data_IF_810659957871
#
_entry.id   IF_810659957871
#
_cell.length_a   1.000
_cell.length_b   1.000
_cell.length_c   1.000
_cell.angle_alpha   90.00
_cell.angle_beta   90.00
_cell.angle_gamma   90.00
#
_symmetry.space_group_name_H-M   'P 1'
#
loop_
_entity.id
_entity.type
_entity.pdbx_description
1 polymer ?
#
# COMPACT_ATOMS: atom_id res chain seq x y z
N UNK A 1 37.27 -17.49 23.67
CA UNK A 1 37.08 -17.00 22.18
C UNK A 1 36.43 -17.81 21.02
N UNK A 2 37.30 -18.77 20.67
CA UNK A 2 36.73 -19.79 19.30
C UNK A 2 35.49 -20.37 19.74
N UNK A 3 35.68 -21.22 21.08
CA UNK A 3 34.58 -22.20 21.34
C UNK A 3 33.11 -21.10 21.57
N UNK A 4 33.16 -20.09 21.83
CA UNK A 4 31.44 -19.14 21.49
C UNK A 4 31.47 -18.46 20.18
N UNK A 5 32.10 -18.52 19.28
CA UNK A 5 31.77 -18.56 17.50
C UNK A 5 31.53 -19.92 17.18
N UNK A 6 32.02 -21.35 17.91
CA UNK A 6 31.45 -22.06 17.41
C UNK A 6 30.11 -22.92 17.92
N UNK A 7 30.01 -22.21 19.06
CA UNK A 7 28.75 -22.74 19.55
C UNK A 7 27.57 -21.79 19.05
N UNK A 8 27.13 -20.18 18.79
CA UNK A 8 26.76 -19.26 17.85
C UNK A 8 26.70 -19.71 16.63
N UNK A 9 27.18 -20.21 15.84
CA UNK A 9 27.42 -21.03 14.38
C UNK A 9 26.45 -22.11 14.57
N UNK A 10 26.54 -22.96 15.54
CA UNK A 10 25.92 -24.22 15.76
C UNK A 10 24.24 -24.09 15.90
N UNK A 11 24.19 -22.84 16.81
CA UNK A 11 22.70 -22.12 17.11
C UNK A 11 22.00 -21.57 15.99
N UNK A 12 22.99 -20.68 14.86
CA UNK A 12 22.08 -20.44 14.08
C UNK A 12 21.87 -21.74 12.93
N UNK A 13 22.63 -22.58 12.66
CA UNK A 13 22.05 -23.84 11.98
C UNK A 13 21.17 -24.72 12.39
N UNK A 14 20.90 -24.49 13.60
CA UNK A 14 19.84 -25.13 14.22
C UNK A 14 18.65 -24.19 13.95
N UNK A 15 19.16 -23.11 14.41
CA UNK A 15 17.17 -21.91 14.32
C UNK A 15 17.07 -21.56 12.84
N UNK A 16 17.77 -22.08 10.97
CA UNK A 16 17.83 -22.07 10.02
C UNK A 16 17.42 -23.55 9.49
N UNK A 17 17.19 -24.54 10.40
CA UNK A 17 16.65 -25.71 10.27
C UNK A 17 15.44 -25.62 10.98
N UNK A 18 15.03 -25.29 11.85
CA UNK A 18 13.66 -25.31 12.32
C UNK A 18 13.01 -24.51 11.92
N UNK A 19 13.37 -23.24 11.26
CA UNK A 19 12.61 -22.07 10.40
C UNK A 19 12.45 -23.13 9.08
N UNK A 20 13.33 -23.45 8.51
CA UNK A 20 12.97 -24.52 6.92
C UNK A 20 11.81 -25.59 7.62
N UNK A 21 11.86 -26.50 8.66
CA UNK A 21 10.48 -27.48 8.94
C UNK A 21 9.56 -26.41 9.24
N UNK A 22 9.48 -25.35 9.85
CA UNK A 22 8.00 -24.36 10.26
C UNK A 22 7.31 -24.25 8.45
N UNK A 23 8.61 -23.98 8.00
CA UNK A 23 7.87 -23.61 6.63
C UNK A 23 7.25 -24.76 5.93
N UNK A 24 8.00 -25.39 5.66
CA UNK A 24 7.29 -26.87 5.24
C UNK A 24 6.22 -27.40 5.99
N UNK A 25 5.54 -27.32 7.07
CA UNK A 25 4.83 -27.67 7.62
C UNK A 25 3.69 -26.66 7.18
N UNK A 26 3.80 -25.60 7.40
CA UNK A 26 3.14 -24.25 6.88
C UNK A 26 2.35 -24.26 5.38
N UNK A 27 3.28 -24.93 4.24
CA UNK A 27 3.31 -25.32 2.93
C UNK A 27 2.58 -26.86 2.69
N UNK A 28 2.67 -27.83 3.56
CA UNK A 28 2.01 -28.82 3.77
C UNK A 28 0.17 -28.64 4.22
N UNK A 29 0.14 -27.88 5.07
CA UNK A 29 -0.94 -27.39 5.43
C UNK A 29 -1.68 -26.50 4.18
N UNK A 30 -1.13 -25.93 3.69
CA UNK A 30 -1.59 -25.09 2.80
C UNK A 30 -2.22 -25.84 1.75
N UNK A 31 -1.33 -26.99 1.22
CA UNK A 31 -1.35 -28.25 0.30
C UNK A 31 -3.16 -28.77 0.67
N UNK A 32 -2.74 -29.23 1.90
CA UNK A 32 -4.07 -30.18 2.50
C UNK A 32 -5.20 -29.48 2.51
N UNK A 33 -5.30 -27.97 2.25
CA UNK A 33 -6.63 -27.52 2.13
C UNK A 33 -6.86 -27.22 0.64
N UNK A 34 -6.02 -27.81 -0.07
CA UNK A 34 -6.09 -26.95 -1.20
C UNK A 34 -7.10 -28.32 -2.16
N UNK A 35 -8.27 -27.52 -2.03
CA UNK A 35 -9.58 -28.83 -2.72
C UNK A 35 -9.90 -28.62 -3.85
N UNK A 36 -9.86 -27.36 -4.08
CA UNK A 36 -10.26 -26.47 -5.32
C UNK A 36 -9.34 -25.26 -5.93
N UNK A 37 -9.51 -24.99 -7.47
CA UNK A 37 -8.84 -23.35 -7.59
C UNK A 37 -10.43 -22.59 -8.55
N UNK A 38 -9.87 -21.53 -7.81
CA UNK A 38 -10.80 -20.07 -8.59
C UNK A 38 -11.56 -20.54 -9.97
N UNK A 39 -10.55 -20.73 -10.57
CA UNK A 39 -10.79 -21.16 -12.15
C UNK A 39 -11.94 -22.49 -12.40
N UNK A 40 -11.94 -23.66 -11.84
CA UNK A 40 -12.66 -24.00 -11.48
C UNK A 40 -14.16 -23.52 -10.96
N UNK A 41 -14.03 -23.51 -9.78
CA UNK A 41 -15.25 -22.74 -9.34
C UNK A 41 -15.67 -21.60 -9.82
N UNK A 42 -15.07 -20.43 -10.87
CA UNK A 42 -15.82 -19.98 -11.65
C UNK A 42 -16.59 -20.48 -12.95
N UNK A 43 -15.78 -21.31 -13.34
CA UNK A 43 -16.31 -22.27 -14.60
C UNK A 43 -17.79 -22.77 -14.64
N UNK A 44 -17.88 -23.03 -13.40
CA UNK A 44 -18.84 -23.84 -13.20
C UNK A 44 -20.33 -23.03 -12.26
N UNK A 45 -19.68 -21.07 -12.42
CA UNK A 45 -20.72 -20.79 -11.22
C UNK A 45 -20.87 -19.20 -12.06
N UNK A 46 -19.74 -19.00 -13.39
CA UNK A 46 -19.92 -17.36 -13.81
C UNK A 46 -20.21 -17.83 -15.39
N UNK A 47 -20.89 -16.67 -15.77
CA UNK A 47 -20.80 -16.45 -17.27
C UNK A 47 -20.21 -15.16 -17.86
N UNK A 48 -19.31 -16.03 -19.01
CA UNK A 48 -17.94 -14.94 -19.44
C UNK A 48 -18.47 -13.65 -19.69
N UNK A 49 -17.74 -12.82 -19.22
CA UNK A 49 -18.03 -11.07 -19.71
C UNK A 49 -18.12 -11.30 -20.98
N UNK A 50 -18.73 -9.80 -21.48
CA UNK A 50 -19.21 -9.76 -22.74
C UNK A 50 -17.66 -8.53 -22.95
N UNK A 51 -17.67 -8.48 -24.19
CA UNK A 51 -16.47 -7.87 -24.89
C UNK A 51 -16.78 -6.05 -23.98
N UNK A 52 -15.70 -5.64 -23.21
CA UNK A 52 -15.70 -4.28 -22.36
C UNK A 52 -15.24 -3.51 -22.98
N UNK A 53 -15.73 -2.51 -24.08
CA UNK A 53 -15.29 -1.27 -24.74
C UNK A 53 -14.91 -0.44 -24.40
N UNK A 54 -13.87 0.09 -23.41
CA UNK A 54 -13.18 1.34 -22.38
C UNK A 54 -13.12 2.43 -23.61
N UNK A 55 -13.63 3.78 -23.07
CA UNK A 55 -13.17 4.81 -24.23
C UNK A 55 -12.82 6.24 -22.75
N UNK A 56 -11.82 6.87 -23.43
CA UNK A 56 -11.01 7.87 -22.35
C UNK A 56 -12.46 8.80 -22.63
N UNK A 57 -13.23 9.36 -21.25
CA UNK A 57 -14.08 9.93 -21.14
C UNK A 57 -13.65 11.69 -20.79
N UNK A 58 -12.45 11.74 -20.27
CA UNK A 58 -12.04 13.49 -19.64
C UNK A 58 -10.18 13.15 -20.27
N UNK A 59 -9.66 13.74 -19.79
CA UNK A 59 -8.33 14.14 -20.17
C UNK A 59 -8.00 15.86 -19.43
N UNK A 60 -7.30 14.88 -18.36
CA UNK A 60 -6.91 16.40 -17.10
C UNK A 60 -5.58 16.98 -17.81
N UNK A 61 -5.77 18.17 -18.15
CA UNK A 61 -4.05 18.83 -18.63
C UNK A 61 -3.82 19.74 -17.56
N UNK A 62 -2.60 19.70 -17.16
CA UNK A 62 -1.84 20.80 -15.80
C UNK A 62 -0.66 20.32 -15.69
N UNK A 63 -0.21 19.07 -15.45
CA UNK A 63 0.99 18.66 -14.06
C UNK A 63 2.27 19.27 -15.90
N UNK A 64 3.00 19.53 -15.55
CA UNK A 64 4.37 19.78 -16.37
C UNK A 64 4.87 18.93 -16.03
N UNK A 65 5.15 17.71 -15.70
CA UNK A 65 5.92 16.68 -15.04
C UNK A 65 5.55 15.63 -15.00
N UNK A 66 6.23 14.08 -14.97
CA UNK A 66 5.49 13.00 -14.58
C UNK A 66 4.06 12.75 -13.40
N UNK A 67 3.17 12.24 -13.62
CA UNK A 67 2.46 12.26 -12.49
C UNK A 67 2.74 10.83 -12.12
N UNK A 68 3.22 10.56 -10.60
CA UNK A 68 3.48 9.52 -9.82
C UNK A 68 2.07 8.81 -9.41
N UNK A 69 1.60 9.72 -8.51
CA UNK A 69 0.02 8.55 -7.80
C UNK A 69 -0.95 10.05 -8.22
N UNK A 70 -2.37 9.20 -7.82
CA UNK A 70 -3.88 9.97 -7.92
C UNK A 70 -4.61 9.29 -6.59
N UNK A 71 -5.47 9.99 -6.29
CA UNK A 71 -6.57 9.55 -5.03
C UNK A 71 -7.79 9.97 -5.63
N UNK A 72 -8.57 9.44 -5.67
CA UNK A 72 -9.76 9.78 -5.92
C UNK A 72 -10.69 9.90 -4.68
N UNK A 73 -11.41 11.20 -4.38
CA UNK A 73 -12.24 10.99 -3.11
C UNK A 73 -13.26 10.73 -3.56
N UNK A 74 -14.02 10.56 -1.76
CA UNK A 74 -15.31 9.54 -2.00
C UNK A 74 -16.45 9.93 -2.17
N UNK A 75 -16.42 10.99 -2.52
CA UNK A 75 -17.39 11.77 -3.74
C UNK A 75 -17.64 11.61 -5.05
N UNK A 76 -16.96 10.76 -5.50
CA UNK A 76 -16.54 10.18 -6.81
C UNK A 76 -16.70 11.31 -7.53
N UNK A 77 -16.14 12.39 -7.52
CA UNK A 77 -16.12 13.76 -8.23
C UNK A 77 -14.81 14.47 -8.11
N UNK A 78 -14.33 14.24 -7.23
CA UNK A 78 -12.94 14.96 -7.05
C UNK A 78 -11.45 13.68 -7.00
N UNK A 79 -10.58 14.32 -7.53
CA UNK A 79 -9.76 13.85 -7.18
C UNK A 79 -7.85 14.36 -7.28
N UNK A 80 -7.11 13.77 -6.47
CA UNK A 80 -6.04 14.69 -6.53
C UNK A 80 -4.99 14.15 -7.08
N UNK A 81 -3.77 14.59 -7.86
CA UNK A 81 -2.77 13.81 -8.54
C UNK A 81 -1.42 14.44 -8.28
N UNK A 82 -0.32 13.68 -7.67
CA UNK A 82 0.95 14.31 -7.49
C UNK A 82 2.26 13.96 -8.37
N UNK A 83 2.91 15.00 -8.92
CA UNK A 83 3.55 15.35 -9.75
C UNK A 83 4.71 15.65 -9.82
N UNK A 84 6.13 15.17 -10.23
CA UNK A 84 7.23 15.63 -10.14
C UNK A 84 7.57 17.28 -10.34
N UNK A 85 6.70 17.79 -10.52
CA UNK A 85 6.58 19.37 -10.76
C UNK A 85 6.62 19.77 -9.55
N UNK A 86 6.54 19.75 -8.26
CA UNK A 86 6.20 19.64 -7.14
C UNK A 86 4.59 20.35 -7.05
N UNK A 87 3.79 19.91 -7.15
CA UNK A 87 2.34 20.54 -7.50
C UNK A 87 1.45 19.74 -7.10
N UNK A 88 0.59 19.29 -6.23
CA UNK A 88 -0.77 18.66 -5.61
C UNK A 88 -1.88 19.21 -6.45
N UNK A 89 -2.25 18.46 -7.63
CA UNK A 89 -3.58 19.44 -7.82
C UNK A 89 -5.01 18.39 -7.75
N UNK A 90 -5.75 19.37 -7.20
CA UNK A 90 -7.10 18.78 -7.06
C UNK A 90 -8.02 18.74 -8.03
N UNK A 91 -8.99 18.25 -8.74
CA UNK A 91 -9.61 18.48 -9.98
C UNK A 91 -11.27 17.98 -9.39
N UNK A 92 -11.93 18.77 -10.34
CA UNK A 92 -13.45 17.83 -10.41
C UNK A 92 -13.53 17.28 -11.50
N UNK A 93 -13.40 15.82 -11.43
CA UNK A 93 -13.04 14.83 -12.89
C UNK A 93 -14.07 15.39 -14.27
N UNK A 94 -15.39 15.41 -13.35
CA UNK A 94 -16.85 16.06 -14.46
C UNK A 94 -16.20 17.03 -15.10
N UNK A 95 -15.85 18.49 -14.76
CA UNK A 95 -16.13 19.44 -15.17
C UNK A 95 -14.35 20.14 -16.03
N UNK A 96 -13.51 18.93 -15.50
CA UNK A 96 -12.10 19.06 -15.85
C UNK A 96 -11.12 20.06 -15.21
N UNK A 97 -11.90 21.11 -14.15
CA UNK A 97 -11.52 22.40 -13.20
C UNK A 97 -10.60 21.94 -12.32
N UNK A 98 -9.14 22.56 -12.47
CA UNK A 98 -8.76 22.53 -11.25
C UNK A 98 -9.35 23.58 -10.18
N UNK A 99 -9.91 22.53 -9.37
CA UNK A 99 -10.12 23.35 -7.67
C UNK A 99 -9.34 23.82 -7.15
N UNK A 100 -8.14 23.07 -6.90
CA UNK A 100 -7.04 23.64 -5.99
C UNK A 100 -5.87 23.21 -6.35
N UNK A 101 -4.60 24.08 -6.62
CA UNK A 101 -3.03 23.81 -6.70
C UNK A 101 -2.26 24.06 -5.57
N UNK A 102 -1.80 22.83 -5.01
CA UNK A 102 -1.19 23.04 -3.91
C UNK A 102 0.37 23.36 -4.43
N UNK A 103 1.64 24.37 -4.46
CA UNK A 103 2.89 23.83 -4.27
C UNK A 103 3.11 23.48 -3.18
N UNK A 104 4.04 21.96 -3.08
CA UNK A 104 5.11 21.41 -3.05
C UNK A 104 6.31 22.17 -2.52
N UNK A 105 6.64 21.30 -1.14
CA UNK A 105 8.16 21.83 -0.71
C UNK A 105 9.33 21.42 -1.46
N UNK A 106 9.51 20.00 -1.80
CA UNK A 106 9.62 18.81 -2.46
C UNK A 106 9.13 18.60 -4.24
N UNK A 107 10.18 18.65 -5.53
CA UNK A 107 9.74 18.37 -6.30
C UNK A 107 9.27 17.13 -6.49
N UNK A 108 10.12 15.95 -5.65
CA UNK A 108 9.97 14.20 -6.15
C UNK A 108 8.93 13.64 -4.99
N UNK A 109 7.39 13.89 -5.28
CA UNK A 109 6.63 13.62 -4.70
C UNK A 109 5.85 11.83 -5.49
N UNK A 110 5.81 11.26 -4.92
CA UNK A 110 5.68 9.33 -5.11
C UNK A 110 4.35 9.33 -4.88
N UNK A 111 3.40 9.93 -3.47
CA UNK A 111 2.26 9.17 -3.30
C UNK A 111 1.35 10.45 -3.14
N UNK A 112 0.44 10.16 -2.81
CA UNK A 112 -0.68 11.63 -2.33
C UNK A 112 -2.12 10.50 -2.24
N UNK A 113 -2.89 10.96 -0.98
CA UNK A 113 -4.17 10.80 -0.51
C UNK A 113 -5.01 11.78 -0.21
N UNK A 114 -6.19 11.45 -0.67
CA UNK A 114 -7.67 11.95 0.03
C UNK A 114 -8.20 11.57 0.86
N UNK A 115 -8.15 12.54 2.33
CA UNK A 115 -8.94 11.82 3.39
C UNK A 115 -10.66 11.44 3.04
N UNK A 116 -11.02 10.55 3.32
CA UNK A 116 -12.35 9.99 3.83
C UNK A 116 -13.24 10.87 3.61
N UNK A 117 -13.25 11.78 4.76
CA UNK A 117 -14.22 13.11 5.12
C UNK A 117 -13.80 14.49 4.16
N UNK A 118 -12.97 14.59 2.85
CA UNK A 118 -12.90 15.00 1.71
C UNK A 118 -12.30 16.38 2.84
N UNK A 119 -11.79 16.89 3.51
CA UNK A 119 -11.39 17.79 4.53
C UNK A 119 -9.27 17.60 4.41
N UNK A 120 -9.11 16.87 4.09
CA UNK A 120 -7.33 16.60 4.05
C UNK A 120 -6.98 15.99 2.92
N UNK A 121 -5.65 16.57 2.22
CA UNK A 121 -5.11 15.74 1.58
C UNK A 121 -3.64 15.60 2.06
N UNK A 122 -2.61 14.35 1.89
CA UNK A 122 -1.70 13.79 2.06
C UNK A 122 -0.71 14.11 0.70
N UNK A 123 0.48 14.55 1.40
CA UNK A 123 1.69 13.75 -0.31
C UNK A 123 2.62 13.49 0.75
N UNK A 124 3.75 12.90 0.12
CA UNK A 124 4.78 12.44 0.14
C UNK A 124 5.85 12.38 -0.68
N UNK A 125 7.01 12.02 -0.73
CA UNK A 125 8.24 11.64 -1.64
C UNK A 125 9.62 11.30 -1.15
N UNK A 126 10.61 11.71 -2.03
CA UNK A 126 12.23 11.59 -1.43
C UNK A 126 12.49 12.78 -0.56
N UNK A 127 11.68 13.71 0.51
CA UNK A 127 11.92 14.58 1.05
C UNK A 127 11.86 13.77 2.91
N UNK A 128 11.15 12.46 2.64
CA UNK A 128 10.55 11.39 3.89
C UNK A 128 9.70 12.44 4.86
N UNK A 129 8.81 13.12 4.30
CA UNK A 129 7.76 13.71 4.99
C UNK A 129 6.66 13.38 4.52
N UNK A 130 5.85 13.02 5.57
CA UNK A 130 4.46 12.98 4.61
C UNK A 130 3.57 14.37 5.50
N UNK A 131 3.11 15.46 4.41
CA UNK A 131 2.40 16.77 4.85
C UNK A 131 1.33 16.53 4.33
N UNK A 132 0.62 16.57 5.23
CA UNK A 132 -1.11 16.98 5.26
C UNK A 132 -1.23 18.65 5.57
N UNK A 133 -2.47 18.84 4.22
CA UNK A 133 -3.50 19.90 3.76
C UNK A 133 -4.48 19.91 3.89
N UNK A 134 -5.24 20.47 5.06
CA UNK A 134 -6.37 21.24 5.01
C UNK A 134 -7.02 22.01 3.97
N UNK A 135 -8.07 21.28 3.30
CA UNK A 135 -8.76 21.90 2.22
C UNK A 135 -9.95 22.98 3.15
N UNK A 136 -10.46 22.77 3.86
CA UNK A 136 -11.70 23.38 4.56
C UNK A 136 -10.88 24.54 5.27
N UNK A 137 -9.42 24.90 5.08
CA UNK A 137 -8.78 26.47 5.97
C UNK A 137 -9.63 27.25 5.07
N UNK A 138 -10.19 28.48 5.88
CA UNK A 138 -10.34 29.55 5.76
C UNK A 138 -9.07 30.56 4.56
N UNK A 139 -7.35 30.64 5.09
CA UNK A 139 -6.66 30.73 4.01
C UNK A 139 -6.58 29.87 3.07
N UNK A 140 -7.32 29.07 2.80
CA UNK A 140 -6.75 27.67 1.12
C UNK A 140 -6.13 27.19 1.79
N UNK A 141 -5.78 26.14 1.28
CA UNK A 141 -4.89 24.97 1.12
C UNK A 141 -3.14 24.71 1.13
N UNK A 142 -2.82 26.01 0.79
CA UNK A 142 -1.35 26.72 0.56
C UNK A 142 -0.98 26.38 1.86
N UNK A 143 -1.51 26.04 2.93
CA UNK A 143 -0.36 26.08 4.51
C UNK A 143 -0.40 24.79 4.71
N UNK A 144 0.29 23.87 5.08
CA UNK A 144 1.03 22.62 5.48
C UNK A 144 -0.02 23.07 6.91
N UNK A 145 -0.99 21.89 7.23
CA UNK A 145 -2.00 21.65 8.19
C UNK A 145 -0.67 20.93 9.25
N UNK A 146 0.02 19.61 9.24
CA UNK A 146 0.89 18.71 9.60
C UNK A 146 2.11 17.90 8.62
N UNK A 147 3.19 18.00 9.38
CA UNK A 147 4.03 17.55 8.77
C UNK A 147 4.49 16.33 9.86
N UNK A 148 4.45 14.64 9.30
CA UNK A 148 5.28 13.93 9.41
C UNK A 148 6.50 13.70 9.34
N UNK A 149 7.02 13.34 10.01
CA UNK A 149 8.95 13.05 9.93
C UNK A 149 9.28 12.02 10.99
N UNK A 150 10.15 10.81 10.73
CA UNK A 150 10.52 9.80 11.55
C UNK A 150 10.42 8.16 10.55
N UNK A 151 10.26 8.90 9.04
CA UNK A 151 10.92 7.59 8.03
C UNK A 151 12.73 8.37 7.69
N UNK A 152 13.43 7.22 7.57
CA UNK A 152 14.87 7.83 7.12
C UNK A 152 14.88 7.12 6.05
N UNK A 153 13.49 6.43 4.98
CA UNK A 153 13.76 6.83 3.18
C UNK A 153 12.41 7.59 3.25
N UNK A 154 12.52 7.36 1.46
CA UNK A 154 11.53 8.27 1.08
C UNK A 154 10.58 7.17 1.13
N UNK A 155 9.29 8.30 1.07
CA UNK A 155 7.83 7.47 0.92
C UNK A 155 7.33 7.47 -0.03
N UNK A 156 6.98 6.23 -0.03
CA UNK A 156 6.10 5.05 -1.63
C UNK A 156 5.01 5.51 -1.55
N UNK A 157 3.93 5.19 -0.24
CA UNK A 157 2.51 5.15 -0.33
C UNK A 157 2.08 5.98 0.86
N UNK A 158 1.10 6.48 0.71
CA UNK A 158 0.47 7.08 2.18
C UNK A 158 -1.34 6.96 2.27
N UNK A 159 -2.10 6.27 2.91
CA UNK A 159 -3.30 6.16 3.10
C UNK A 159 -4.27 6.59 4.60
N UNK A 160 -4.63 7.58 4.45
CA UNK A 160 -5.70 7.96 5.57
C UNK A 160 -6.44 6.48 6.33
N UNK A 161 -6.86 6.45 7.44
CA UNK A 161 -7.89 5.54 7.91
C UNK A 161 -8.73 6.46 8.33
N UNK A 162 -8.67 7.81 8.71
CA UNK A 162 -9.98 8.52 8.38
C UNK A 162 -8.67 9.91 9.16
N UNK A 163 -9.97 11.53 9.63
CA UNK A 163 -9.28 12.50 9.80
C UNK A 163 -8.05 12.70 10.83
N UNK A 164 -7.62 11.67 11.63
CA UNK A 164 -6.72 11.66 12.56
C UNK A 164 -5.96 10.59 12.37
N UNK A 165 -6.51 9.58 11.41
CA UNK A 165 -5.17 8.50 11.52
C UNK A 165 -4.14 8.08 10.09
N UNK A 166 -3.05 8.29 9.68
CA UNK A 166 -2.81 8.25 8.49
C UNK A 166 -1.88 6.99 8.46
N UNK A 167 -1.28 5.73 7.67
CA UNK A 167 -0.44 5.21 7.56
C UNK A 167 0.28 5.61 6.49
N UNK A 168 1.62 5.11 6.60
CA UNK A 168 2.22 5.72 5.71
C UNK A 168 3.69 4.54 5.26
N UNK A 169 4.12 4.07 4.26
CA UNK A 169 4.84 3.08 3.87
C UNK A 169 6.48 3.87 3.28
N UNK A 170 7.71 3.06 3.21
CA UNK A 170 8.93 3.69 2.90
C UNK A 170 10.12 2.90 3.04
N UNK A 171 10.71 3.77 1.71
CA UNK A 171 12.18 2.50 1.73
C UNK A 171 13.16 2.59 2.79
N UNK A 172 12.88 2.92 3.87
CA UNK A 172 13.35 2.44 4.55
C UNK A 172 12.29 0.99 5.59
N UNK A 173 12.10 0.35 4.55
CA UNK A 173 11.55 -1.06 4.71
C UNK A 173 10.43 -0.96 5.86
N UNK A 174 9.80 -0.01 6.48
CA UNK A 174 8.87 -0.16 7.27
C UNK A 174 7.36 0.51 6.62
N UNK A 175 6.23 0.51 7.26
CA UNK A 175 5.61 1.35 7.53
C UNK A 175 4.89 2.25 9.00
N UNK A 176 4.87 3.05 8.86
CA UNK A 176 3.93 3.73 9.98
C UNK A 176 2.79 4.32 10.37
N UNK A 177 1.90 3.61 11.31
CA UNK A 177 0.75 4.18 11.53
C UNK A 177 0.87 6.23 12.58
N UNK A 178 0.06 6.89 12.64
CA UNK A 178 0.46 8.30 12.70
C UNK A 178 -0.41 8.45 13.19
N UNK A 179 -0.59 9.57 14.24
CA UNK A 179 -1.83 10.58 14.79
C UNK A 179 -1.65 11.57 14.19
N UNK A 180 -2.73 12.00 13.56
CA UNK A 180 -2.41 13.53 12.66
C UNK A 180 -2.40 14.58 13.23
N UNK A 181 -3.23 14.71 14.59
CA UNK A 181 -3.17 15.38 15.63
C UNK A 181 -2.11 16.16 16.19
N UNK A 182 -1.26 14.92 16.97
CA UNK A 182 -0.36 15.41 17.22
C UNK A 182 1.05 15.11 16.94
N UNK A 183 0.90 14.61 15.34
CA UNK A 183 1.81 14.22 14.27
C UNK A 183 3.42 13.32 15.19
N UNK A 184 2.50 12.74 16.01
CA UNK A 184 3.38 11.28 16.52
C UNK A 184 3.25 10.13 16.06
N UNK A 185 4.62 9.58 15.70
CA UNK A 185 4.02 8.03 15.35
C UNK A 185 3.35 7.33 16.65
N UNK A 186 2.60 6.57 16.08
CA UNK A 186 1.68 5.35 16.80
C UNK A 186 2.23 4.44 16.89
N UNK A 187 2.31 3.43 15.62
CA UNK A 187 3.04 2.49 15.39
C UNK A 187 3.94 2.01 14.27
N UNK A 188 5.09 1.26 14.28
CA UNK A 188 6.40 1.16 13.30
C UNK A 188 6.01 -0.58 13.20
N UNK A 189 5.53 -0.79 11.59
CA UNK A 189 5.71 -1.98 11.11
C UNK A 189 6.75 -2.09 10.38
N UNK A 190 8.08 -3.00 10.94
CA UNK A 190 9.52 -3.30 10.47
C UNK A 190 9.42 -5.03 10.57
N UNK A 191 9.19 -5.43 9.30
CA UNK A 191 9.21 -7.32 9.02
C UNK A 191 9.65 -7.06 7.43
N UNK A 192 9.30 -6.29 6.88
CA UNK A 192 9.71 -5.85 4.93
C UNK A 192 11.30 -6.10 5.18
N UNK A 193 12.08 -6.87 4.22
CA UNK A 193 13.29 -6.65 3.87
C UNK A 193 13.99 -6.11 2.61
N UNK A 194 12.94 -5.14 2.15
CA UNK A 194 13.21 -4.60 1.32
C UNK A 194 12.22 -3.13 1.05
N UNK A 195 12.51 -2.21 0.31
CA UNK A 195 11.51 -1.36 -0.09
C UNK A 195 10.39 -1.35 -0.05
N UNK A 196 9.39 -0.65 0.69
CA UNK A 196 7.93 -0.90 0.83
C UNK A 196 7.53 -0.03 0.07
N UNK A 197 6.58 -0.83 -1.15
CA UNK A 197 6.30 0.52 -2.32
C UNK A 197 4.86 0.94 -2.47
N UNK A 198 3.74 -0.11 -2.06
CA UNK A 198 2.51 -0.21 -1.65
C UNK A 198 1.78 -0.58 -0.68
N UNK A 199 0.51 0.34 -0.05
CA UNK A 199 -0.11 0.24 1.05
C UNK A 199 -1.80 0.35 0.50
N UNK A 200 -2.49 -0.47 1.14
CA UNK A 200 -4.55 -0.59 1.20
C UNK A 200 -4.28 -1.26 1.96
N UNK A 201 -5.66 -0.36 2.81
CA UNK A 201 -6.51 -0.35 3.96
C UNK A 201 -7.58 -1.00 3.50
N UNK A 202 -7.79 -2.24 4.60
CA UNK A 202 -8.91 -3.12 4.34
C UNK A 202 -10.42 -2.21 4.74
N UNK A 203 -11.20 -2.75 3.51
CA UNK A 203 -12.43 -1.87 3.16
C UNK A 203 -13.41 -2.04 4.24
N UNK A 204 -13.45 -3.06 4.99
CA UNK A 204 -14.65 -3.56 5.94
C UNK A 204 -13.93 -3.52 7.31
N UNK A 205 -12.61 -3.23 7.66
CA UNK A 205 -11.77 -3.47 8.84
C UNK A 205 -10.74 -2.24 8.93
N UNK A 206 -10.84 -1.15 9.80
CA UNK A 206 -9.93 0.21 9.87
C UNK A 206 -8.40 -0.51 10.67
N UNK A 207 -8.92 -1.94 11.35
CA UNK A 207 -7.68 -2.26 11.78
C UNK A 207 -6.64 -3.05 11.06
N UNK A 208 -6.87 -3.15 10.00
CA UNK A 208 -6.21 -4.43 9.05
C UNK A 208 -5.48 -3.61 7.52
N UNK A 209 -4.60 -3.89 7.20
CA UNK A 209 -3.81 -3.38 5.90
C UNK A 209 -3.00 -4.48 5.00
N UNK A 210 -2.82 -3.96 4.61
CA UNK A 210 -1.90 -4.92 2.95
C UNK A 210 -0.44 -4.06 3.13
N UNK A 211 0.70 -4.61 2.53
CA UNK A 211 1.81 -3.80 1.83
C UNK A 211 2.54 -5.07 1.11
N UNK A 212 2.71 -4.05 0.19
CA UNK A 212 4.10 -4.94 -0.88
C UNK A 212 4.90 -4.05 -1.22
N UNK A 213 6.20 -5.01 -0.83
CA UNK A 213 7.73 -4.37 -1.13
C UNK A 213 8.52 -4.76 -2.18
N UNK A 214 9.88 -4.48 -2.18
CA UNK A 214 11.07 -5.11 -2.64
C UNK A 214 11.45 -6.39 -2.75
N UNK A 215 10.92 -7.35 -1.11
CA UNK A 215 10.89 -7.81 -0.84
C UNK A 215 10.66 -9.66 -1.38
N UNK A 216 9.86 -9.19 -2.28
CA UNK A 216 9.02 -10.16 -3.30
C UNK A 216 7.29 -10.09 -2.48
N UNK A 217 7.38 -9.81 -1.04
CA UNK A 217 6.30 -10.04 -0.78
C UNK A 217 5.69 -9.38 -0.18
N UNK A 218 4.30 -10.05 0.04
CA UNK A 218 3.03 -9.04 0.43
C UNK A 218 2.69 -9.52 1.58
N UNK A 219 2.37 -8.55 2.62
CA UNK A 219 2.02 -8.48 3.94
C UNK A 219 0.75 -8.60 4.45
N UNK A 220 0.32 -9.19 5.52
CA UNK A 220 -0.96 -8.48 6.14
C UNK A 220 -0.91 -7.64 7.58
N UNK A 221 -0.91 -6.93 7.92
CA UNK A 221 -0.88 -6.29 9.20
C UNK A 221 -2.49 -5.98 9.92
N UNK A 222 -2.29 -5.93 11.20
CA UNK A 222 -3.19 -5.63 12.20
C UNK A 222 -2.10 -5.36 12.56
N UNK A 223 -3.12 -3.40 13.30
CA UNK A 223 -3.08 -2.66 13.69
C UNK A 223 -2.80 -2.69 15.08
N UNK A 224 -3.11 -3.66 15.72
CA UNK A 224 -3.34 -3.67 17.38
C UNK A 224 -2.03 -4.99 17.58
N UNK A 225 -1.51 -5.60 17.04
CA UNK A 225 -0.41 -6.51 17.17
C UNK A 225 0.69 -6.21 16.80
N UNK A 226 0.78 -5.09 15.81
CA UNK A 226 2.27 -4.55 15.54
C UNK A 226 3.43 -5.51 14.65
N UNK A 227 2.98 -6.71 14.13
CA UNK A 227 3.63 -7.80 13.31
C UNK A 227 2.81 -7.82 12.72
N UNK A 228 3.30 -8.43 11.60
CA UNK A 228 2.70 -9.46 10.27
C UNK A 228 2.05 -10.37 10.66
N UNK A 229 0.96 -10.65 10.45
CA UNK A 229 0.01 -11.55 10.72
C UNK A 229 0.29 -12.59 9.95
N UNK A 230 0.20 -12.42 8.64
CA UNK A 230 0.47 -13.65 7.42
C UNK A 230 1.28 -12.80 6.47
N UNK A 231 2.50 -13.72 5.90
CA UNK A 231 2.91 -13.03 4.45
C UNK A 231 3.03 -14.24 3.33
N UNK A 232 2.52 -13.57 2.43
CA UNK A 232 2.04 -14.18 1.10
C UNK A 232 3.58 -13.90 -0.04
N UNK A 233 4.30 -15.04 -0.25
CA UNK A 233 5.26 -15.51 -1.31
C UNK A 233 4.40 -15.97 -2.32
N UNK A 234 5.07 -15.48 -3.35
CA UNK A 234 4.43 -15.95 -4.97
C UNK A 234 5.28 -15.31 -6.17
N UNK A 235 5.58 -14.07 -6.25
CA UNK A 235 6.10 -13.51 -7.09
C UNK A 235 7.69 -13.28 -7.34
N UNK A 236 8.06 -13.25 -8.29
CA UNK A 236 9.52 -13.47 -8.69
C UNK A 236 10.39 -12.72 -8.40
N UNK A 237 9.44 -10.98 -8.42
CA UNK A 237 10.34 -9.81 -8.81
C UNK A 237 9.50 -8.78 -7.91
N UNK A 238 9.71 -7.52 -7.64
CA UNK A 238 9.05 -6.54 -6.40
C UNK A 238 7.34 -6.33 -6.42
N UNK A 239 7.24 -5.94 -5.82
CA UNK A 239 5.41 -5.75 -5.59
C UNK A 239 5.57 -4.03 -5.53
N UNK A 240 5.03 -3.97 -6.80
CA UNK A 240 4.56 -2.25 -7.20
C UNK A 240 3.27 -1.70 -6.12
N UNK A 241 2.27 -2.59 -6.35
CA UNK A 241 1.07 -2.35 -6.52
C UNK A 241 -0.07 -3.56 -5.52
N UNK A 242 -0.35 -3.01 -4.94
CA UNK A 242 -1.18 -3.97 -3.56
C UNK A 242 -2.93 -3.24 -3.60
N UNK A 243 -3.98 -3.99 -3.63
CA UNK A 243 -5.45 -3.29 -3.75
C UNK A 243 -6.54 -4.46 -2.71
N UNK A 244 -6.90 -4.05 -1.79
CA UNK A 244 -8.19 -5.22 -1.03
C UNK A 244 -9.07 -5.18 -2.22
N UNK A 245 -9.43 -6.57 -2.64
CA UNK A 245 -10.55 -7.09 -2.59
C UNK A 245 -12.02 -5.90 -2.22
N UNK A 246 -12.83 -5.50 -2.53
CA UNK A 246 -14.16 -4.96 -1.75
C UNK A 246 -14.92 -5.41 -0.90
N UNK A 247 -14.39 -6.77 -0.67
CA UNK A 247 -14.93 -7.60 0.47
C UNK A 247 -14.27 -7.75 1.89
N UNK A 248 -12.99 -7.10 1.64
CA UNK A 248 -12.10 -7.37 2.46
C UNK A 248 -11.05 -8.50 2.65
N UNK A 249 -11.86 -9.64 2.08
CA UNK A 249 -10.88 -10.91 2.63
C UNK A 249 -10.38 -11.39 1.40
N UNK A 250 -9.91 -10.74 0.30
CA UNK A 250 -8.72 -10.91 -0.44
C UNK A 250 -8.50 -9.77 -1.11
N UNK A 251 -6.88 -9.94 -1.87
CA UNK A 251 -6.60 -8.44 -2.16
C UNK A 251 -5.69 -8.73 -3.25
N UNK A 252 -5.37 -8.15 -4.40
CA UNK A 252 -4.40 -8.25 -5.74
C UNK A 252 -3.15 -7.24 -5.27
N UNK A 253 -2.25 -8.10 -5.91
CA UNK A 253 -0.93 -7.59 -6.61
C UNK A 253 -0.44 -7.60 -7.80
N UNK A 254 -0.01 -6.46 -8.09
CA UNK A 254 1.05 -6.31 -9.59
C UNK A 254 2.28 -6.32 -9.18
N UNK A 255 3.19 -6.88 -10.30
CA UNK A 255 4.60 -6.75 -9.82
C UNK A 255 5.16 -6.75 -11.39
N UNK A 256 6.60 -6.53 -11.06
CA UNK A 256 7.86 -6.36 -12.19
C UNK A 256 8.17 -7.33 -12.76
N UNK A 257 7.82 -8.95 -12.39
CA UNK A 257 7.96 -10.13 -12.87
C UNK A 257 6.06 -10.50 -13.94
N UNK A 258 5.91 -9.41 -14.28
CA UNK A 258 5.19 -9.18 -15.53
C UNK A 258 3.68 -9.78 -15.01
N UNK A 259 3.36 -10.19 -13.85
CA UNK A 259 2.02 -11.05 -13.24
C UNK A 259 1.41 -9.71 -12.40
N UNK A 260 -0.11 -9.97 -12.53
CA UNK A 260 -0.87 -9.87 -11.10
C UNK A 260 -1.40 -11.00 -10.37
N UNK A 261 -1.63 -11.05 -9.40
CA UNK A 261 -1.80 -12.02 -9.01
C UNK A 261 -2.94 -11.99 -7.34
N UNK A 262 -4.48 -12.60 -7.65
CA UNK A 262 -4.84 -12.72 -6.79
C UNK A 262 -4.84 -13.46 -5.13
N UNK A 263 -4.84 -13.30 -4.12
CA UNK A 263 -4.75 -13.60 -2.70
C UNK A 263 -5.67 -13.61 -1.87
N UNK A 264 -6.10 -15.22 -0.66
CA UNK A 264 -7.24 -14.98 -0.25
C UNK A 264 -6.54 -14.87 1.01
N UNK A 265 -7.10 -14.11 1.72
CA UNK A 265 -6.52 -14.17 3.68
C UNK A 265 -6.77 -15.49 4.34
N UNK A 266 -8.22 -16.21 4.03
CA UNK A 266 -8.87 -17.02 4.37
C UNK A 266 -8.62 -18.52 4.51
N UNK A 267 -7.41 -18.53 3.13
CA UNK A 267 -7.27 -19.40 2.51
C UNK A 267 -5.91 -19.00 2.62
N UNK A 268 -5.35 -18.41 3.08
CA UNK A 268 -3.90 -18.15 3.37
C UNK A 268 -3.01 -18.68 2.14
N UNK A 269 -3.44 -17.91 0.60
CA UNK A 269 -2.95 -18.75 -0.14
C UNK A 269 -3.19 -17.57 -1.81
N UNK A 270 -2.14 -17.81 -2.63
CA UNK A 270 -2.69 -17.13 -3.78
C UNK A 270 -4.03 -18.47 -4.21
N UNK A 271 -4.88 -17.52 -5.54
CA UNK A 271 -5.87 -18.17 -5.86
C UNK A 271 -6.08 -17.89 -7.32
N UNK A 272 -5.67 -17.37 -8.19
CA UNK A 272 -4.95 -17.17 -9.56
C UNK A 272 -3.88 -15.66 -9.88
N UNK A 273 -2.98 -16.62 -10.85
CA UNK A 273 -2.43 -15.34 -11.54
C UNK A 273 -2.75 -14.81 -13.15
N UNK A 274 -2.95 -13.57 -13.35
CA UNK A 274 -3.19 -13.26 -14.39
C UNK A 274 -2.21 -12.57 -15.02
N UNK A 275 -1.62 -12.86 -16.62
CA UNK A 275 -1.02 -12.94 -17.24
C UNK A 275 -0.72 -12.07 -18.48
#
# INVERSE_FOLDING_TARGET
MADSSEQMQAKIVAARREAEVLKDRIRHRRDDLADTTLRQVAQNNTDPLPRIGMRPRRNLKGHLAKIYAMHWSTDRRHLVSASQDGKLIIWDAYTTNKVHAIPLRSSWVMTCAYAPSGNYVACGGLDNICSIYNLSSRDGPTRVARELSGHSGYLSCCRFINDRRILTSSGDMTCILWDIESGAKITEFADHLGDVMSISINPTSNDVFVSGACDMFAKLWDIRVGKAVQTFSGHESDINAIQFFPDGNAFGTGSDDTTCRLFDIRADRELNVYQ
#
